data_IF_031753726615
#
_entry.id   IF_031753726615
#
_cell.length_a   1.000
_cell.length_b   1.000
_cell.length_c   1.000
_cell.angle_alpha   90.00
_cell.angle_beta   90.00
_cell.angle_gamma   90.00
#
_symmetry.space_group_name_H-M   'P 1'
#
loop_
_entity.id
_entity.type
_entity.pdbx_description
1 polymer ?
#
# COMPACT_ATOMS: atom_id res chain seq x y z
N UNK A 1 -16.75 6.65 3.43
CA UNK A 1 -16.68 5.08 2.95
C UNK A 1 -16.49 4.94 4.88
N UNK A 2 -16.49 3.19 5.19
CA UNK A 2 -15.67 2.37 6.00
C UNK A 2 -15.08 1.81 5.48
N UNK A 3 -13.49 1.82 5.95
CA UNK A 3 -12.22 1.06 5.58
C UNK A 3 -11.89 0.12 6.46
N UNK A 4 -11.94 -1.21 6.09
CA UNK A 4 -11.15 -2.16 6.59
C UNK A 4 -9.98 -2.51 6.05
N UNK A 5 -8.58 -1.98 6.93
CA UNK A 5 -7.53 -2.33 6.78
C UNK A 5 -6.46 -3.53 7.10
N UNK A 6 -6.19 -4.05 6.35
CA UNK A 6 -5.53 -5.53 6.14
C UNK A 6 -4.17 -5.20 5.80
N UNK A 7 -2.91 -5.71 6.74
CA UNK A 7 -1.91 -6.06 6.39
C UNK A 7 -1.42 -4.58 7.01
N UNK A 8 -1.80 -3.56 7.45
CA UNK A 8 -1.81 -2.18 7.58
C UNK A 8 -0.34 -1.41 8.25
N UNK A 9 0.19 -2.27 8.20
CA UNK A 9 2.01 -1.80 8.66
C UNK A 9 1.39 -0.24 9.83
N UNK A 10 1.96 0.72 9.08
CA UNK A 10 1.55 2.11 9.69
C UNK A 10 0.67 3.12 8.91
N UNK A 11 -0.15 2.34 8.43
CA UNK A 11 -1.97 3.13 7.90
C UNK A 11 -1.59 3.91 6.80
N UNK A 12 -0.46 3.50 5.99
CA UNK A 12 -0.04 4.06 4.67
C UNK A 12 -1.28 4.34 3.21
N UNK A 13 -1.84 3.05 3.38
CA UNK A 13 -2.91 2.49 2.66
C UNK A 13 -4.29 3.85 2.94
N UNK A 14 -4.77 3.40 4.72
CA UNK A 14 -5.53 4.42 5.34
C UNK A 14 -5.26 6.27 5.15
N UNK A 15 -4.03 6.50 5.16
CA UNK A 15 -3.56 7.61 4.78
C UNK A 15 -4.07 8.20 2.96
N UNK A 16 -3.37 7.00 2.27
CA UNK A 16 -3.03 7.31 0.75
C UNK A 16 -4.77 7.27 0.79
N UNK A 17 -6.36 6.97 0.93
CA UNK A 17 -7.63 7.00 1.41
C UNK A 17 -7.76 8.76 1.35
N UNK A 18 -7.14 9.14 2.27
CA UNK A 18 -7.58 10.43 2.90
C UNK A 18 -6.54 11.25 2.01
N UNK A 19 -5.57 10.77 1.64
CA UNK A 19 -5.03 12.44 0.45
C UNK A 19 -5.95 12.36 -0.90
N UNK A 20 -6.56 11.71 -1.16
CA UNK A 20 -7.71 11.50 -2.46
C UNK A 20 -9.04 12.46 -2.09
N UNK A 21 -8.95 13.12 -1.02
CA UNK A 21 -10.29 13.99 -0.49
C UNK A 21 -11.32 13.34 0.20
N UNK A 22 -11.53 12.06 -0.19
CA UNK A 22 -12.58 10.82 0.47
C UNK A 22 -12.68 10.88 1.59
N UNK A 23 -13.57 11.07 1.95
CA UNK A 23 -13.98 11.03 3.21
C UNK A 23 -14.62 9.46 3.93
N UNK A 24 -13.16 9.19 4.78
CA UNK A 24 -12.93 7.49 4.73
C UNK A 24 -12.35 7.56 6.54
N UNK A 25 -13.64 6.66 6.97
CA UNK A 25 -13.20 5.94 8.21
C UNK A 25 -12.80 4.74 8.09
N UNK A 26 -11.52 4.52 8.83
CA UNK A 26 -11.46 3.09 9.19
C UNK A 26 -11.89 2.40 10.55
N UNK A 27 -12.78 1.25 10.29
CA UNK A 27 -13.82 0.77 11.33
C UNK A 27 -12.72 -0.52 11.83
N UNK A 28 -11.31 -0.92 11.17
CA UNK A 28 -11.01 -1.76 12.08
C UNK A 28 -8.95 -1.93 11.54
N UNK A 29 -8.27 -2.31 11.74
CA UNK A 29 -6.87 -2.99 11.52
C UNK A 29 -6.84 -4.16 11.72
N UNK A 30 -5.61 -4.53 10.95
CA UNK A 30 -4.91 -6.21 10.78
C UNK A 30 -3.65 -6.04 10.34
N UNK A 31 -2.59 -6.49 11.56
CA UNK A 31 -1.29 -6.12 11.77
C UNK A 31 -0.87 -6.95 12.48
N UNK A 32 0.29 -7.82 11.85
CA UNK A 32 0.66 -8.77 12.85
C UNK A 32 1.97 -8.59 13.78
N UNK A 33 3.05 -7.85 12.84
CA UNK A 33 3.78 -7.27 13.47
C UNK A 33 3.64 -6.21 14.54
N UNK A 34 4.44 -6.55 15.65
CA UNK A 34 4.20 -5.94 17.00
C UNK A 34 4.49 -4.74 16.48
N UNK A 35 5.66 -3.99 16.41
CA UNK A 35 6.34 -2.69 16.38
C UNK A 35 5.18 -1.64 15.10
N UNK A 36 5.15 -2.24 14.02
CA UNK A 36 4.02 -1.31 13.47
C UNK A 36 2.81 -1.48 14.15
N UNK A 37 2.17 -2.14 15.14
CA UNK A 37 0.77 -2.37 15.73
C UNK A 37 0.94 -0.86 16.76
N UNK A 38 2.44 -0.97 17.09
CA UNK A 38 2.43 0.35 18.52
C UNK A 38 2.47 1.56 17.51
N UNK A 39 3.55 1.77 16.52
CA UNK A 39 2.67 3.01 15.25
C UNK A 39 1.11 3.19 14.71
N UNK A 40 0.62 2.01 14.51
CA UNK A 40 -0.56 2.55 14.24
C UNK A 40 -1.58 3.31 15.54
N UNK A 41 -1.31 2.31 16.92
CA UNK A 41 -1.55 2.93 18.21
C UNK A 41 -1.84 4.32 18.68
N UNK A 42 -0.46 4.92 18.30
CA UNK A 42 0.28 6.09 18.39
C UNK A 42 -0.26 7.30 17.20
N UNK A 43 -0.35 6.61 15.90
CA UNK A 43 -0.86 7.74 15.16
C UNK A 43 -2.48 7.86 15.03
N UNK A 44 -3.24 6.35 16.03
CA UNK A 44 -4.85 6.75 16.14
C UNK A 44 -4.84 8.01 17.40
N UNK A 45 -3.65 7.33 18.65
CA UNK A 45 -3.59 8.44 19.68
C UNK A 45 -3.41 10.04 19.07
N UNK A 46 -3.03 10.09 18.45
CA UNK A 46 -2.14 11.53 17.51
C UNK A 46 -3.67 11.94 16.39
N UNK A 47 -4.54 11.44 16.57
CA UNK A 47 -5.52 11.26 15.67
C UNK A 47 -5.46 11.89 14.24
N UNK A 48 -4.22 11.02 13.71
CA UNK A 48 -3.79 11.06 12.40
C UNK A 48 -4.47 9.42 11.65
N UNK A 49 -4.43 8.74 12.56
CA UNK A 49 -6.01 7.57 11.74
C UNK A 49 -6.98 7.38 12.42
N UNK A 50 -7.99 6.34 12.33
CA UNK A 50 -9.04 6.66 12.69
C UNK A 50 -9.18 6.26 13.87
N UNK A 51 -9.51 5.88 14.90
CA UNK A 51 -10.03 5.54 16.07
C UNK A 51 -10.75 4.48 15.89
N UNK A 52 -10.11 3.21 16.26
CA UNK A 52 -10.77 1.83 15.36
C UNK A 52 -9.28 0.38 16.36
N UNK A 53 -9.92 -0.63 16.50
CA UNK A 53 -9.34 -1.77 17.07
C UNK A 53 -8.44 -2.60 16.04
N UNK A 54 -7.11 -2.72 16.59
CA UNK A 54 -6.00 -3.20 16.19
C UNK A 54 -6.39 -4.90 16.39
N UNK A 55 -6.10 -5.58 15.02
CA UNK A 55 -6.23 -7.10 15.26
C UNK A 55 -5.01 -7.49 14.70
N UNK A 56 -4.53 -8.95 15.44
CA UNK A 56 -3.22 -9.19 15.26
C UNK A 56 -3.07 -10.17 14.21
N UNK A 57 -3.99 -11.05 13.98
CA UNK A 57 -3.67 -12.35 13.12
C UNK A 57 -5.03 -12.66 11.79
N UNK A 58 -4.77 -12.17 10.65
CA UNK A 58 -5.26 -12.31 9.55
C UNK A 58 -5.93 -13.80 9.47
N UNK A 59 -5.62 -15.02 10.31
CA UNK A 59 -5.76 -16.27 10.07
C UNK A 59 -7.06 -16.75 10.67
N UNK A 60 -7.29 -15.67 11.87
CA UNK A 60 -8.43 -15.51 12.94
C UNK A 60 -8.91 -14.91 12.78
N UNK A 61 -8.89 -13.68 12.26
CA UNK A 61 -10.13 -12.69 11.64
C UNK A 61 -10.81 -13.41 11.04
N UNK A 62 -12.26 -12.75 11.52
CA UNK A 62 -13.64 -12.88 11.17
C UNK A 62 -13.63 -11.91 10.21
N UNK A 63 -14.85 -12.00 9.45
CA UNK A 63 -14.82 -11.39 8.24
C UNK A 63 -16.36 -10.83 8.26
N UNK A 64 -17.17 -11.43 8.40
CA UNK A 64 -18.61 -11.63 8.26
C UNK A 64 -19.22 -11.20 9.17
N UNK A 65 -18.36 -10.32 10.23
CA UNK A 65 -18.67 -9.03 11.22
C UNK A 65 -19.18 -7.67 10.83
N UNK A 66 -18.40 -7.53 9.32
CA UNK A 66 -18.40 -6.45 9.12
C UNK A 66 -18.74 -6.43 7.25
N UNK A 67 -19.66 -7.26 7.42
CA UNK A 67 -20.39 -7.10 5.52
C UNK A 67 -21.51 -6.45 6.24
N UNK A 68 -21.55 -5.40 5.15
CA UNK A 68 -22.77 -4.71 5.08
C UNK A 68 -22.20 -3.27 5.77
N UNK A 69 -20.91 -2.93 6.35
CA UNK A 69 -20.61 -2.20 7.12
C UNK A 69 -19.48 -1.48 6.92
N UNK A 70 -18.60 -2.29 5.88
CA UNK A 70 -17.39 -1.99 5.18
C UNK A 70 -17.39 -1.69 3.74
N UNK A 71 -17.06 -0.53 3.43
CA UNK A 71 -17.54 -0.10 1.58
C UNK A 71 -16.18 -0.68 1.16
N UNK A 72 -14.91 -0.30 1.78
CA UNK A 72 -13.65 -1.09 1.06
C UNK A 72 -12.86 -1.36 2.14
N UNK A 73 -12.10 -2.79 1.42
CA UNK A 73 -10.68 -3.42 1.95
C UNK A 73 -9.69 -2.85 1.58
N UNK A 74 -8.54 -2.27 2.24
CA UNK A 74 -7.50 -1.93 1.83
C UNK A 74 -6.23 -3.06 1.75
N UNK A 75 -5.48 -3.62 0.79
CA UNK A 75 -4.11 -4.52 1.83
C UNK A 75 -3.30 -4.86 1.18
N UNK A 76 -1.83 -4.27 1.83
CA UNK A 76 -0.73 -4.60 1.14
C UNK A 76 -0.54 -5.84 1.48
N UNK A 77 -0.68 -7.21 0.92
CA UNK A 77 -0.70 -8.20 1.52
C UNK A 77 1.12 -8.92 1.08
N UNK A 78 1.81 -9.52 1.82
CA UNK A 78 3.20 -9.89 2.03
C UNK A 78 2.53 -11.28 0.66
N UNK A 79 4.03 -10.72 -0.07
CA UNK A 79 4.13 -11.77 -1.31
C UNK A 79 5.17 -12.55 -1.45
N UNK A 80 6.06 -13.60 -0.55
CA UNK A 80 7.48 -14.02 -0.30
C UNK A 80 7.78 -14.12 -1.04
N UNK A 81 7.61 -15.43 -2.47
CA UNK A 81 8.39 -16.15 -3.37
C UNK A 81 8.71 -15.30 -4.56
N UNK A 82 8.46 -13.73 -4.90
CA UNK A 82 8.56 -12.80 -5.57
C UNK A 82 10.12 -11.91 -4.97
N UNK A 83 10.39 -11.91 -3.98
CA UNK A 83 11.36 -11.26 -3.52
C UNK A 83 12.46 -11.37 -4.31
N UNK A 84 13.32 -10.89 -4.51
CA UNK A 84 14.93 -11.31 -5.21
C UNK A 84 15.88 -12.01 -4.18
N UNK A 85 15.43 -12.11 -2.48
CA UNK A 85 15.75 -12.70 -1.36
C UNK A 85 15.43 -14.09 -0.92
N UNK A 86 15.87 -15.06 -1.33
CA UNK A 86 15.36 -16.51 -0.79
C UNK A 86 14.99 -17.20 -1.50
N UNK A 87 14.07 -18.52 -0.73
CA UNK A 87 13.85 -19.95 -1.54
C UNK A 87 12.11 -19.44 -2.49
N UNK A 88 12.45 -19.47 -3.31
CA UNK A 88 11.22 -19.18 -4.53
C UNK A 88 10.18 -20.89 -3.86
N UNK A 89 9.48 -20.56 -3.14
CA UNK A 89 8.26 -21.81 -2.81
C UNK A 89 6.59 -21.50 -3.87
N UNK A 90 6.55 -20.22 -4.42
CA UNK A 90 5.61 -19.77 -5.00
C UNK A 90 4.20 -20.04 -3.97
N UNK A 91 2.99 -20.35 -4.42
CA UNK A 91 1.76 -20.02 -3.81
C UNK A 91 1.41 -21.03 -2.63
N UNK A 92 2.27 -21.95 -2.27
CA UNK A 92 2.82 -22.76 -1.16
C UNK A 92 3.22 -22.60 0.19
N UNK A 93 4.23 -21.19 -0.21
CA UNK A 93 4.94 -20.80 1.00
C UNK A 93 3.88 -20.06 2.11
N UNK A 94 4.33 -20.69 3.05
CA UNK A 94 3.02 -20.30 4.18
C UNK A 94 3.58 -18.61 4.58
N UNK A 95 4.24 -18.03 4.34
CA UNK A 95 4.15 -16.42 4.22
C UNK A 95 3.55 -16.17 2.71
N UNK A 96 2.82 -16.67 2.35
CA UNK A 96 1.62 -16.27 1.23
C UNK A 96 0.39 -16.18 2.09
N UNK A 97 0.23 -14.55 2.39
CA UNK A 97 -0.92 -14.60 3.38
C UNK A 97 -2.34 -14.46 1.83
N UNK A 98 -2.04 -14.16 0.77
CA UNK A 98 -3.33 -13.94 -0.31
C UNK A 98 -4.45 -14.54 0.12
N UNK A 99 -4.33 -15.87 0.70
CA UNK A 99 -5.66 -16.84 0.58
C UNK A 99 -6.55 -16.52 2.08
N UNK A 100 -5.97 -15.73 2.72
CA UNK A 100 -6.02 -15.40 3.67
C UNK A 100 -7.07 -14.05 3.31
N UNK A 101 -6.31 -13.25 2.93
CA UNK A 101 -6.61 -12.05 1.94
C UNK A 101 -7.85 -11.85 1.39
N UNK A 102 -8.38 -12.90 0.49
CA UNK A 102 -9.24 -13.61 -0.62
C UNK A 102 -10.41 -13.87 0.50
N UNK A 103 -10.11 -14.75 1.36
CA UNK A 103 -11.18 -15.34 2.09
C UNK A 103 -11.98 -13.82 3.28
N UNK A 104 -11.40 -13.20 3.73
CA UNK A 104 -11.67 -11.79 4.38
C UNK A 104 -12.32 -11.25 3.40
N UNK A 105 -12.00 -11.00 2.07
CA UNK A 105 -12.85 -10.31 0.77
C UNK A 105 -13.96 -10.92 0.95
N UNK A 106 -14.39 -12.18 0.45
CA UNK A 106 -15.59 -12.59 0.03
C UNK A 106 -16.25 -12.55 1.71
N UNK A 107 -15.84 -12.91 2.73
CA UNK A 107 -16.82 -12.47 4.09
C UNK A 107 -17.73 -11.42 3.87
N UNK A 108 -16.53 -10.39 4.18
CA UNK A 108 -17.03 -8.72 3.90
C UNK A 108 -17.92 -8.65 2.81
N UNK A 109 -17.45 -8.86 1.73
CA UNK A 109 -18.17 -8.81 0.25
C UNK A 109 -17.94 -7.31 0.31
N UNK A 110 -16.86 -6.41 0.16
CA UNK A 110 -16.75 -4.79 0.31
C UNK A 110 -17.51 -4.57 -1.38
N UNK A 111 -18.02 -3.01 -1.27
CA UNK A 111 -18.22 -2.65 -2.80
C UNK A 111 -16.56 -2.66 -3.48
N UNK A 112 -15.80 -2.13 -2.55
CA UNK A 112 -14.23 -1.96 -3.35
C UNK A 112 -12.99 -2.51 -2.61
N UNK A 113 -12.14 -2.60 -3.64
CA UNK A 113 -10.51 -3.34 -2.56
C UNK A 113 -9.95 -2.51 -3.15
N UNK A 114 -9.03 -2.27 -2.50
CA UNK A 114 -7.50 -1.92 -2.91
C UNK A 114 -6.41 -2.70 -2.65
N UNK A 115 -5.67 -3.39 -3.21
CA UNK A 115 -4.21 -3.80 -3.05
C UNK A 115 -3.02 -3.09 -3.06
N UNK A 116 -2.32 -3.67 -3.11
CA UNK A 116 -0.85 -2.83 -2.82
C UNK A 116 -0.13 -4.53 -3.28
N UNK A 117 1.03 -4.73 -4.03
CA UNK A 117 2.47 -5.56 -3.70
C UNK A 117 3.52 -4.75 -4.52
N UNK A 118 4.42 -5.61 -4.41
CA UNK A 118 5.97 -5.29 -4.84
C UNK A 118 5.18 -5.09 -6.69
N UNK A 119 6.13 -4.69 -7.60
CA UNK A 119 5.95 -4.64 -8.84
C UNK A 119 5.89 -6.18 -9.31
N UNK A 120 6.98 -7.02 -8.67
CA UNK A 120 7.41 -8.22 -9.38
C UNK A 120 6.15 -8.85 -9.77
N UNK A 121 5.53 -8.96 -8.82
CA UNK A 121 4.12 -9.70 -8.87
C UNK A 121 3.56 -10.25 -10.15
N UNK A 122 3.87 -8.98 -10.95
CA UNK A 122 3.04 -8.89 -12.08
C UNK A 122 3.63 -9.87 -13.21
N UNK A 123 5.06 -10.38 -12.71
CA UNK A 123 6.26 -10.42 -13.27
C UNK A 123 6.18 -12.19 -13.24
N UNK A 124 5.93 -12.05 -11.99
CA UNK A 124 6.70 -13.72 -11.56
C UNK A 124 5.54 -14.80 -11.84
N UNK A 125 5.84 -15.34 -12.55
CA UNK A 125 5.43 -16.70 -13.70
C UNK A 125 6.07 -18.17 -12.91
N UNK A 126 5.67 -18.86 -12.62
CA UNK A 126 6.18 -20.51 -12.21
C UNK A 126 6.83 -21.20 -13.39
N UNK A 127 6.13 -20.67 -14.70
CA UNK A 127 6.44 -21.96 -15.81
C UNK A 127 5.83 -20.80 -17.27
N UNK A 128 6.46 -21.43 -18.16
CA UNK A 128 6.22 -20.41 -19.45
C UNK A 128 4.74 -20.82 -19.58
N UNK A 129 3.83 -19.99 -20.03
CA UNK A 129 2.27 -20.51 -19.91
C UNK A 129 1.22 -20.61 -19.01
N UNK A 130 1.77 -19.63 -17.93
CA UNK A 130 1.15 -20.03 -16.54
C UNK A 130 1.03 -18.43 -16.16
N UNK A 131 -0.39 -17.99 -16.07
CA UNK A 131 -0.79 -16.73 -15.26
C UNK A 131 0.84 -15.97 -14.29
N UNK A 132 1.12 -14.85 -14.66
CA UNK A 132 1.61 -14.28 -12.94
C UNK A 132 0.97 -14.33 -12.42
N UNK A 133 1.68 -13.97 -10.84
CA UNK A 133 0.62 -13.91 -9.44
C UNK A 133 -0.02 -13.01 -9.60
N UNK A 134 0.25 -11.78 -10.04
CA UNK A 134 -0.64 -10.60 -9.91
C UNK A 134 -2.02 -11.06 -11.12
N UNK A 135 -1.91 -11.90 -12.09
CA UNK A 135 -2.68 -12.62 -12.87
C UNK A 135 -4.14 -13.52 -12.06
N UNK A 136 -3.03 -14.11 -11.64
CA UNK A 136 -3.82 -15.29 -10.18
C UNK A 136 -4.66 -14.33 -9.81
N UNK A 137 -4.37 -13.54 -8.94
CA UNK A 137 -5.37 -12.68 -7.65
C UNK A 137 -6.23 -11.64 -8.42
N UNK A 138 -6.01 -11.29 -9.71
CA UNK A 138 -7.39 -10.25 -10.99
C UNK A 138 -8.05 -11.83 -10.79
N UNK A 139 -7.63 -12.82 -11.12
CA UNK A 139 -8.62 -13.86 -11.71
C UNK A 139 -9.43 -14.45 -10.81
N UNK A 140 -8.64 -14.61 -9.14
CA UNK A 140 -9.76 -15.30 -8.01
C UNK A 140 -10.49 -13.97 -7.45
N UNK A 141 -10.22 -12.55 -7.45
CA UNK A 141 -10.81 -11.32 -7.40
C UNK A 141 -12.11 -11.33 -8.45
N UNK A 142 -12.19 -11.56 -9.75
CA UNK A 142 -12.26 -11.85 -10.80
C UNK A 142 -14.10 -12.91 -10.44
N UNK A 143 -13.41 -13.89 -10.11
CA UNK A 143 -14.35 -15.15 -9.83
C UNK A 143 -15.40 -14.69 -8.06
N UNK A 144 -14.40 -13.86 -7.47
CA UNK A 144 -15.68 -13.53 -6.32
C UNK A 144 -16.02 -12.12 -6.91
N UNK A 145 -16.52 -11.38 -8.02
CA UNK A 145 -17.24 -10.73 -8.83
C UNK A 145 -16.72 -9.54 -9.11
N UNK A 146 -15.63 -8.56 -9.02
CA UNK A 146 -15.35 -7.89 -8.67
C UNK A 146 -14.26 -7.40 -9.93
N UNK A 147 -14.77 -6.54 -10.71
CA UNK A 147 -13.73 -5.88 -11.79
C UNK A 147 -13.08 -5.16 -11.75
N UNK A 148 -11.64 -5.18 -11.95
CA UNK A 148 -10.11 -5.03 -11.43
C UNK A 148 -9.20 -4.49 -12.27
N UNK A 149 -8.49 -3.20 -12.07
CA UNK A 149 -8.20 -2.43 -12.50
C UNK A 149 -6.76 -2.30 -11.65
N UNK A 150 -5.84 -2.72 -12.81
CA UNK A 150 -4.56 -2.35 -11.69
C UNK A 150 -3.13 -1.93 -12.81
N UNK A 151 -2.22 -1.08 -11.65
CA UNK A 151 -1.21 -0.51 -12.64
C UNK A 151 0.37 -0.50 -11.89
N UNK A 152 1.49 -0.43 -12.41
CA UNK A 152 2.82 -0.45 -11.35
C UNK A 152 2.97 1.06 -11.65
N UNK A 153 2.71 1.62 -10.58
CA UNK A 153 3.23 3.05 -10.53
C UNK A 153 4.76 2.97 -9.38
N UNK A 154 5.33 3.90 -10.12
CA UNK A 154 6.96 4.79 -9.19
C UNK A 154 6.25 5.31 -8.46
N UNK A 155 7.51 5.40 -7.24
CA UNK A 155 7.42 6.87 -6.22
C UNK A 155 7.55 7.89 -7.10
N UNK A 156 8.64 8.10 -8.13
CA UNK A 156 9.00 8.80 -8.62
C UNK A 156 8.38 9.36 -9.81
N UNK A 157 7.15 8.30 -10.42
CA UNK A 157 5.72 9.36 -11.09
C UNK A 157 5.24 10.17 -10.49
N UNK A 158 5.31 10.21 -9.29
CA UNK A 158 4.23 11.62 -8.08
C UNK A 158 6.23 12.33 -7.36
N UNK A 159 6.89 12.22 -8.12
CA UNK A 159 8.01 13.16 -7.89
C UNK A 159 9.00 13.10 -6.58
N UNK A 160 8.98 11.72 -5.78
CA UNK A 160 9.51 11.21 -5.06
C UNK A 160 10.96 11.42 -5.77
N UNK A 161 12.00 11.14 -4.89
CA UNK A 161 13.19 10.72 -4.99
C UNK A 161 14.01 9.82 -5.43
N UNK A 162 13.01 8.98 -5.26
CA UNK A 162 13.47 7.54 -5.28
C UNK A 162 12.04 6.34 -6.10
N UNK A 163 12.72 5.44 -6.79
CA UNK A 163 11.66 4.77 -7.67
C UNK A 163 11.05 3.98 -6.96
N UNK A 164 10.71 3.47 -5.98
CA UNK A 164 10.33 2.35 -5.48
C UNK A 164 8.82 2.32 -6.32
N UNK A 165 8.68 0.86 -7.29
CA UNK A 165 7.64 0.23 -8.07
C UNK A 165 6.83 -0.24 -7.24
N UNK A 166 5.69 -0.19 -7.40
CA UNK A 166 4.67 -0.61 -6.70
C UNK A 166 3.33 -1.04 -7.62
N UNK A 167 2.80 -2.47 -7.97
CA UNK A 167 1.39 -2.79 -8.05
C UNK A 167 0.47 -2.59 -7.27
N UNK A 168 -0.12 -1.60 -7.79
CA UNK A 168 -1.75 -1.31 -7.00
C UNK A 168 -3.05 -2.21 -8.13
N UNK A 169 -3.77 -2.60 -7.21
CA UNK A 169 -4.97 -3.14 -8.11
C UNK A 169 -6.43 -2.24 -7.17
N UNK A 170 -7.09 -1.96 -8.00
CA UNK A 170 -8.34 -1.45 -7.48
C UNK A 170 -9.41 -2.41 -8.01
N UNK A 171 -10.55 -3.34 -7.25
CA UNK A 171 -11.38 -4.06 -7.32
C UNK A 171 -12.84 -3.26 -7.28
N UNK A 172 -13.76 -3.36 -8.05
CA UNK A 172 -15.23 -2.70 -7.78
C UNK A 172 -16.07 -3.97 -7.80
N UNK A 173 -16.84 -4.29 -6.67
CA UNK A 173 -18.01 -5.80 -7.01
C UNK A 173 -18.74 -5.03 -7.93
N UNK A 174 -19.06 -5.84 -8.83
CA UNK A 174 -20.10 -6.00 -10.04
C UNK A 174 -21.72 -5.52 -10.17
N UNK A 175 -22.05 -4.97 -10.52
CA UNK A 175 -23.63 -4.71 -10.08
C UNK A 175 -23.99 -6.29 -10.81
N UNK A 176 -25.01 -6.94 -10.11
CA UNK A 176 -25.45 -7.70 -10.59
C UNK A 176 -26.70 -7.38 -12.35
N UNK A 177 -27.13 -6.56 -11.92
CA UNK A 177 -28.30 -5.83 -12.69
C UNK A 177 -27.45 -5.22 -14.28
N UNK A 178 -26.08 -4.86 -13.64
CA UNK A 178 -25.16 -4.12 -14.83
C UNK A 178 -24.79 -4.81 -15.69
N UNK A 179 -25.12 -6.25 -16.03
CA UNK A 179 -24.35 -7.36 -16.71
C UNK A 179 -25.03 -7.43 -17.82
N UNK A 180 -26.04 -6.47 -18.70
CA UNK A 180 -26.52 -5.92 -19.90
C UNK A 180 -25.50 -5.28 -21.30
N UNK A 181 -24.38 -6.41 -20.68
CA UNK A 181 -23.75 -5.23 -22.32
C UNK A 181 -22.50 -5.15 -21.78
N UNK A 182 -21.59 -5.54 -21.35
CA UNK A 182 -20.30 -5.96 -21.27
C UNK A 182 -19.24 -7.02 -21.15
N UNK A 183 -18.24 -6.89 -22.39
CA UNK A 183 -17.75 -7.86 -22.97
C UNK A 183 -16.32 -8.28 -21.49
N UNK A 184 -16.62 -9.59 -21.29
CA UNK A 184 -15.55 -10.02 -20.03
C UNK A 184 -14.43 -10.38 -20.84
N UNK A 185 -13.39 -9.29 -21.03
CA UNK A 185 -11.79 -8.87 -21.68
C UNK A 185 -11.15 -8.56 -20.27
N UNK A 186 -10.52 -9.66 -19.64
CA UNK A 186 -10.03 -9.31 -18.32
C UNK A 186 -8.48 -8.35 -19.14
N UNK A 187 -8.16 -8.19 -20.06
CA UNK A 187 -7.00 -7.33 -20.53
C UNK A 187 -7.14 -6.08 -20.77
N UNK A 188 -7.53 -5.23 -20.21
CA UNK A 188 -7.36 -3.98 -20.02
C UNK A 188 -6.38 -3.32 -19.68
N UNK A 189 -5.27 -3.84 -20.04
CA UNK A 189 -3.91 -3.23 -19.66
C UNK A 189 -4.65 -1.46 -19.93
N UNK A 190 -4.52 -1.06 -18.87
CA UNK A 190 -4.40 0.66 -19.47
C UNK A 190 -3.30 1.22 -19.54
N UNK A 191 -3.01 1.69 -21.00
CA UNK A 191 -1.73 1.75 -21.87
C UNK A 191 -0.97 3.01 -20.58
N UNK A 192 0.65 2.54 -20.63
CA UNK A 192 1.02 3.53 -20.26
C UNK A 192 1.41 5.02 -20.39
N UNK A 193 -0.17 5.68 -20.85
CA UNK A 193 0.12 7.54 -21.50
C UNK A 193 0.08 7.74 -19.79
N UNK A 194 0.88 7.98 -18.83
CA UNK A 194 1.25 8.78 -18.06
C UNK A 194 1.32 9.85 -18.58
N UNK A 195 0.61 10.93 -18.53
CA UNK A 195 0.60 11.84 -18.80
C UNK A 195 0.69 12.78 -17.66
N UNK A 196 1.85 13.94 -18.00
CA UNK A 196 2.64 14.33 -16.75
C UNK A 196 2.17 14.82 -15.44
N UNK A 197 3.21 14.09 -14.91
CA UNK A 197 2.19 13.96 -13.26
C UNK A 197 1.79 15.46 -13.13
N UNK A 198 0.39 15.79 -12.94
CA UNK A 198 -0.11 17.28 -12.69
C UNK A 198 1.12 17.49 -11.69
N UNK A 199 1.46 18.80 -12.07
CA UNK A 199 2.01 19.78 -10.96
C UNK A 199 1.06 19.91 -10.07
N UNK A 200 1.29 19.15 -8.67
CA UNK A 200 0.86 19.73 -7.38
C UNK A 200 1.24 20.88 -7.43
N UNK A 201 -0.09 21.91 -7.14
CA UNK A 201 -0.12 23.07 -6.89
C UNK A 201 0.48 23.51 -5.68
N UNK A 202 1.71 23.87 -5.19
CA UNK A 202 2.40 24.41 -4.42
C UNK A 202 1.19 25.21 -3.51
N UNK A 203 0.46 24.64 -2.53
CA UNK A 203 -0.37 24.97 -1.37
C UNK A 203 -0.02 25.74 -0.20
N UNK A 204 1.37 25.03 -0.09
CA UNK A 204 1.93 25.39 0.76
C UNK A 204 3.72 25.61 0.75
N UNK A 205 2.85 27.38 1.01
CA UNK A 205 4.14 28.21 0.71
C UNK A 205 5.90 27.49 1.30
N UNK A 206 6.75 27.18 0.79
CA UNK A 206 8.17 27.12 2.06
C UNK A 206 8.49 25.33 1.68
N UNK A 207 7.58 24.54 2.07
CA UNK A 207 8.06 23.10 2.52
C UNK A 207 7.72 22.25 1.26
N UNK A 208 8.53 21.65 -0.08
CA UNK A 208 8.23 20.72 -0.62
C UNK A 208 8.03 19.11 -0.28
N UNK A 209 6.63 19.28 -0.76
CA UNK A 209 5.96 17.82 -0.75
C UNK A 209 6.29 16.33 -0.59
N UNK A 210 7.98 16.91 -1.24
CA UNK A 210 8.65 15.76 -0.57
C UNK A 210 9.93 16.62 -0.40
N UNK A 211 10.52 15.41 0.93
CA UNK A 211 11.99 15.94 1.56
C UNK A 211 12.97 15.58 0.26
N UNK A 212 13.99 16.65 0.40
CA UNK A 212 15.03 16.76 -0.59
C UNK A 212 15.73 15.50 -0.30
N UNK A 213 16.36 15.19 -1.61
CA UNK A 213 17.58 14.23 -1.22
C UNK A 213 18.59 14.66 0.10
N UNK A 214 19.04 13.38 0.66
CA UNK A 214 20.33 13.67 1.50
C UNK A 214 21.82 14.46 1.26
N UNK A 215 21.72 15.00 0.28
CA UNK A 215 22.65 15.80 -0.39
C UNK A 215 22.73 17.00 -0.77
N UNK A 216 20.85 17.74 -0.49
CA UNK A 216 20.73 18.70 -0.89
C UNK A 216 20.88 19.65 0.25
N UNK A 217 21.75 20.07 0.63
CA UNK A 217 21.77 20.65 2.30
C UNK A 217 21.28 22.24 2.48
N UNK A 218 20.69 22.35 1.21
CA UNK A 218 20.59 23.97 1.53
C UNK A 218 19.08 23.82 1.29
N UNK A 219 18.30 23.19 0.96
CA UNK A 219 17.62 22.97 1.34
C UNK A 219 16.77 22.23 2.39
N UNK A 220 17.13 21.38 2.40
CA UNK A 220 17.16 20.75 4.02
C UNK A 220 17.69 22.45 4.88
N UNK A 221 18.45 22.83 5.01
CA UNK A 221 18.54 23.77 5.86
C UNK A 221 17.40 24.88 6.21
N UNK A 222 16.95 25.05 4.38
CA UNK A 222 15.28 25.76 4.97
C UNK A 222 14.60 25.44 5.42
N UNK A 223 13.95 24.03 5.07
CA UNK A 223 13.26 23.23 5.95
C UNK A 223 13.49 23.13 7.51
N UNK A 224 14.38 22.49 7.67
CA UNK A 224 14.84 23.02 9.18
C UNK A 224 14.97 23.87 10.11
N UNK A 225 14.80 25.27 9.40
CA UNK A 225 14.44 26.32 10.15
C UNK A 225 12.68 26.61 10.31
N UNK A 226 12.04 25.65 9.14
CA UNK A 226 10.62 26.10 9.57
C UNK A 226 10.34 24.94 10.48
N UNK A 227 11.03 23.29 10.08
CA UNK A 227 10.36 22.23 11.12
C UNK A 227 11.66 21.50 11.52
N UNK A 228 12.35 21.93 12.54
CA UNK A 228 13.51 21.84 13.48
C UNK A 228 13.37 20.10 13.85
N UNK A 229 12.06 19.91 14.12
CA UNK A 229 11.72 18.25 15.00
C UNK A 229 11.75 17.49 12.91
N UNK A 230 12.32 17.80 12.14
CA UNK A 230 12.38 16.92 10.88
C UNK A 230 14.02 17.08 11.14
N UNK A 231 14.58 15.33 9.70
CA UNK A 231 15.88 15.33 9.91
C UNK A 231 15.75 14.68 8.60
N UNK A 232 17.52 15.06 8.27
CA UNK A 232 17.04 14.05 6.47
C UNK A 232 17.61 13.28 6.47
N UNK A 233 17.32 12.20 5.58
CA UNK A 233 17.99 11.42 5.26
C UNK A 233 19.23 10.71 5.43
N UNK A 234 19.65 9.71 6.22
CA UNK A 234 20.83 9.12 6.41
C UNK A 234 21.60 9.05 4.77
N UNK A 235 23.04 9.17 4.54
CA UNK A 235 23.95 8.56 3.57
C UNK A 235 23.84 6.84 3.72
N UNK A 236 24.12 6.34 3.03
CA UNK A 236 24.41 4.65 3.27
C UNK A 236 25.64 4.68 4.04
N UNK A 237 26.42 5.74 3.77
CA UNK A 237 27.74 5.75 4.90
C UNK A 237 27.59 5.95 6.27
N UNK A 238 27.06 7.18 6.22
CA UNK A 238 26.30 7.77 7.40
C UNK A 238 25.16 6.48 8.00
N UNK A 239 24.14 5.63 7.43
CA UNK A 239 23.46 4.79 7.87
C UNK A 239 24.40 3.55 8.26
N UNK A 240 25.79 2.99 7.73
CA UNK A 240 26.29 2.30 8.00
C UNK A 240 27.82 2.67 9.30
N UNK A 241 27.96 3.67 9.54
CA UNK A 241 28.57 4.55 10.80
C UNK A 241 27.65 4.28 11.81
N UNK A 242 26.58 4.92 11.66
CA UNK A 242 25.86 4.47 12.68
C UNK A 242 25.03 3.69 13.32
N UNK A 243 24.88 2.19 12.49
CA UNK A 243 24.86 0.93 12.57
C UNK A 243 26.29 0.30 13.48
N UNK A 244 27.25 0.79 13.39
CA UNK A 244 28.30 0.12 14.10
C UNK A 244 28.57 0.82 15.53
N UNK A 245 28.20 1.78 15.99
CA UNK A 245 28.01 3.35 17.01
C UNK A 245 26.91 2.67 18.19
N UNK A 246 25.86 2.59 17.75
CA UNK A 246 24.52 2.11 18.48
C UNK A 246 24.38 0.91 18.87
N UNK A 247 24.30 0.68 20.25
CA UNK A 247 23.58 -0.48 20.79
C UNK A 247 22.09 -0.92 21.21
N UNK A 248 21.53 0.06 20.66
CA UNK A 248 20.18 0.24 20.23
C UNK A 248 19.47 -0.60 19.33
N UNK A 249 19.96 -1.62 18.59
CA UNK A 249 19.98 -2.32 17.46
C UNK A 249 18.62 -2.54 17.20
N UNK A 250 17.80 -2.85 17.83
CA UNK A 250 16.57 -3.80 17.71
C UNK A 250 15.70 -2.31 16.91
N UNK A 251 14.82 -1.49 17.57
CA UNK A 251 13.81 -0.43 17.38
C UNK A 251 14.41 0.16 15.93
N UNK A 252 15.93 0.62 15.75
CA UNK A 252 16.10 1.04 14.34
C UNK A 252 16.03 -0.16 13.29
N UNK A 253 16.46 -1.21 13.38
CA UNK A 253 15.60 -2.27 12.18
C UNK A 253 14.67 -2.20 12.08
N UNK A 254 13.88 -2.14 12.92
CA UNK A 254 12.14 -2.53 12.74
C UNK A 254 11.73 -1.31 12.07
N UNK A 255 12.41 0.09 12.06
CA UNK A 255 12.01 1.01 11.80
C UNK A 255 12.16 1.10 10.41
N UNK A 256 13.50 0.62 10.15
CA UNK A 256 14.24 0.50 8.81
C UNK A 256 13.00 -0.71 7.91
N UNK A 257 12.69 -1.43 8.27
CA UNK A 257 12.23 -2.76 7.74
C UNK A 257 10.57 -2.34 7.77
N UNK A 258 10.35 -1.34 8.70
CA UNK A 258 8.65 -0.68 8.28
C UNK A 258 8.86 0.03 7.29
N UNK A 259 9.81 1.25 7.46
CA UNK A 259 9.64 2.16 5.89
C UNK A 259 9.75 1.08 4.64
N UNK A 260 10.90 0.29 4.91
CA UNK A 260 11.37 -0.61 3.52
C UNK A 260 9.81 -1.47 3.56
N UNK A 261 8.65 -1.54 3.91
CA UNK A 261 7.53 -2.42 3.69
C UNK A 261 6.52 -1.65 3.46
N UNK A 262 6.99 -0.15 4.16
CA UNK A 262 5.77 0.63 3.58
C UNK A 262 4.85 0.92 2.34
N UNK A 263 4.10 1.51 2.06
CA UNK A 263 3.38 1.93 0.90
C UNK A 263 3.54 3.67 1.32
N UNK A 264 3.93 3.96 -0.05
CA UNK A 264 4.26 5.49 -0.30
C UNK A 264 2.36 5.95 -0.28
N UNK A 265 1.95 6.58 0.11
CA UNK A 265 0.85 7.21 0.11
C UNK A 265 0.24 8.14 -0.69
N UNK A 266 1.16 9.35 -1.41
CA UNK A 266 0.80 9.95 -2.56
C UNK A 266 0.71 9.28 -3.82
N UNK A 267 1.17 7.93 -4.02
CA UNK A 267 1.58 7.31 -4.95
C UNK A 267 -0.34 6.68 -5.07
N UNK A 268 -0.28 6.01 -3.82
CA UNK A 268 -1.82 5.03 -4.32
C UNK A 268 -2.98 6.02 -4.19
N UNK A 269 -2.38 7.60 -3.90
CA UNK A 269 -3.64 8.59 -4.12
C UNK A 269 -3.53 8.91 -5.57
N UNK A 270 -2.53 9.10 -6.20
CA UNK A 270 -2.44 9.25 -7.01
C UNK A 270 -3.17 8.50 -8.44
N UNK A 271 -3.05 6.73 -8.01
CA UNK A 271 -3.82 5.93 -9.20
C UNK A 271 -5.22 6.28 -8.85
N UNK A 272 -5.58 6.14 -7.47
CA UNK A 272 -7.30 6.15 -7.49
C UNK A 272 -7.67 7.54 -8.34
N UNK A 273 -7.01 8.50 -8.25
CA UNK A 273 -7.22 9.99 -8.31
C UNK A 273 -7.67 9.87 -10.16
N UNK A 274 -6.81 8.55 -10.52
CA UNK A 274 -6.86 8.60 -11.83
C UNK A 274 -7.78 7.95 -12.29
N UNK A 275 -8.35 6.67 -11.33
CA UNK A 275 -10.03 5.72 -11.71
C UNK A 275 -11.04 6.96 -11.53
N UNK A 276 -11.22 7.99 -10.65
CA UNK A 276 -12.17 8.83 -10.25
C UNK A 276 -12.37 9.58 -11.22
N UNK A 277 -11.48 9.86 -12.30
CA UNK A 277 -11.76 10.85 -13.86
C UNK A 277 -12.51 10.00 -14.80
#
# INVERSE_FOLDING_TARGET
MNELSLFSGYGGLSLALKLTGIQTRTVAYVEWEKYPQEILKARIRDGILSDAPVFSDISSFRGEQFRGVVDIITAGFPCPPFSTAGPKRGAEDPRNKWPDTLRVIREVAPRYVLLENVAGISNASRKRGTPSYGGVVVGELAEAGYDCFWQIIGADDVGASHRRKRWLCFGVLADPDSQRGRSRTADRQYATDVGQPPQLEERHRGIPTWPPGPKQTDEWARILAERPDLSPALTKDALAYFRGVVDGRTHKLDELKALGNGVVPPMVAQFLKQLMR
#
